data_IF_077640323701
#
_entry.id   IF_077640323701
#
_cell.length_a   1.000
_cell.length_b   1.000
_cell.length_c   1.000
_cell.angle_alpha   90.00
_cell.angle_beta   90.00
_cell.angle_gamma   90.00
#
_symmetry.space_group_name_H-M   'P 1'
#
loop_
_entity.id
_entity.type
_entity.pdbx_description
1 polymer ?
#
# COMPACT_ATOMS: atom_id res chain seq x y z
N UNK A 1 -20.72 -22.70 4.19
CA UNK A 1 -19.69 -22.13 4.08
C UNK A 1 -20.25 -20.50 3.61
N UNK A 2 -19.31 -19.49 4.51
CA UNK A 2 -19.69 -18.19 3.99
C UNK A 2 -19.32 -18.01 2.38
N UNK A 3 -20.44 -17.43 1.04
CA UNK A 3 -19.71 -17.04 -0.05
C UNK A 3 -19.37 -15.43 0.06
N UNK A 4 -19.23 -14.80 -1.09
CA UNK A 4 -19.07 -13.31 -0.92
C UNK A 4 -19.08 -13.33 -2.65
N UNK A 5 -19.90 -12.11 -2.69
CA UNK A 5 -20.03 -11.72 -4.30
C UNK A 5 -20.46 -10.48 -4.51
N UNK A 6 -20.20 -9.79 -5.87
CA UNK A 6 -20.75 -8.48 -5.76
C UNK A 6 -22.22 -8.23 -7.18
N UNK A 7 -23.67 -8.07 -6.25
CA UNK A 7 -24.22 -8.29 -7.18
C UNK A 7 -24.47 -7.59 -8.15
N UNK A 8 -25.85 -7.69 -8.90
CA UNK A 8 -25.91 -6.71 -9.88
C UNK A 8 -25.78 -5.18 -10.46
N UNK A 9 -25.71 -4.83 -9.02
CA UNK A 9 -26.21 -3.43 -8.76
C UNK A 9 -24.45 -2.90 -8.40
N UNK A 10 -23.41 -3.89 -8.86
CA UNK A 10 -22.19 -3.29 -7.79
C UNK A 10 -21.80 -3.45 -6.30
N UNK A 11 -22.85 -3.91 -5.68
CA UNK A 11 -22.86 -3.80 -4.12
C UNK A 11 -22.07 -5.23 -3.62
N UNK A 12 -21.53 -5.17 -2.27
CA UNK A 12 -20.87 -6.37 -2.14
C UNK A 12 -22.37 -7.21 -1.21
N UNK A 13 -22.11 -8.48 -1.14
CA UNK A 13 -22.98 -9.23 -0.69
C UNK A 13 -22.05 -10.29 0.37
N UNK A 14 -22.40 -10.75 1.24
CA UNK A 14 -21.86 -12.16 1.99
C UNK A 14 -23.11 -12.77 2.03
N UNK A 15 -22.84 -14.23 2.47
CA UNK A 15 -23.49 -14.91 2.88
C UNK A 15 -23.18 -15.66 4.22
N UNK A 16 -24.22 -15.33 4.95
CA UNK A 16 -24.33 -15.80 6.59
C UNK A 16 -23.71 -17.15 6.87
N UNK A 17 -23.50 -17.94 7.86
CA UNK A 17 -23.34 -19.20 8.00
C UNK A 17 -24.99 -20.10 8.25
N UNK A 18 -25.96 -18.77 8.74
CA UNK A 18 -27.40 -19.34 8.96
C UNK A 18 -27.84 -19.06 7.01
N UNK A 19 -27.61 -19.15 6.13
CA UNK A 19 -27.82 -18.88 4.50
C UNK A 19 -28.47 -17.53 4.46
N UNK A 20 -28.91 -16.72 5.60
CA UNK A 20 -29.17 -15.32 5.41
C UNK A 20 -27.78 -14.61 4.33
N UNK A 21 -28.72 -13.70 2.86
CA UNK A 21 -27.98 -12.82 2.97
C UNK A 21 -27.33 -11.47 3.22
N UNK A 22 -26.70 -10.70 3.16
CA UNK A 22 -26.04 -9.71 4.00
C UNK A 22 -25.07 -8.80 3.33
N UNK A 23 -25.76 -7.76 3.11
CA UNK A 23 -24.49 -6.31 2.78
C UNK A 23 -23.76 -5.30 3.06
N UNK A 24 -23.19 -4.20 2.96
CA UNK A 24 -22.54 -3.55 4.25
C UNK A 24 -23.72 -3.06 4.72
N UNK A 25 -23.31 -2.50 6.19
CA UNK A 25 -24.15 -1.23 6.81
C UNK A 25 -24.51 -0.01 5.86
N UNK A 26 -23.10 0.23 5.26
CA UNK A 26 -23.40 1.72 4.35
C UNK A 26 -22.76 0.83 2.93
N UNK A 27 -23.55 1.07 1.72
CA UNK A 27 -23.12 -0.26 0.57
C UNK A 27 -22.12 0.79 0.03
N UNK A 28 -21.92 2.20 0.17
CA UNK A 28 -20.75 3.08 -0.41
C UNK A 28 -19.24 2.69 0.30
N UNK A 29 -19.25 1.99 1.14
CA UNK A 29 -17.70 1.65 1.87
C UNK A 29 -17.33 0.53 0.85
N UNK A 30 -17.73 -0.19 -0.06
CA UNK A 30 -17.25 -0.67 -0.77
C UNK A 30 -17.10 -0.32 -2.36
N UNK A 31 -15.81 0.04 -2.36
CA UNK A 31 -15.60 1.38 -3.48
C UNK A 31 -14.65 0.49 -5.10
N UNK A 32 -14.05 -0.71 -4.74
CA UNK A 32 -13.32 -1.53 -5.63
C UNK A 32 -12.86 -2.67 -4.99
N UNK A 33 -12.45 -3.57 -6.43
CA UNK A 33 -11.64 -4.94 -6.59
C UNK A 33 -11.19 -5.56 -7.19
N UNK A 34 -10.07 -6.25 -7.00
CA UNK A 34 -9.18 -6.84 -8.26
C UNK A 34 -9.33 -8.14 -8.34
N UNK A 35 -9.66 -8.74 -9.69
CA UNK A 35 -9.95 -10.22 -9.72
C UNK A 35 -11.12 -10.79 -9.50
N UNK A 36 -11.51 -11.34 -8.27
CA UNK A 36 -13.17 -11.75 -8.50
C UNK A 36 -12.90 -11.32 -6.65
N UNK A 37 -14.68 -11.66 -6.25
CA UNK A 37 -14.74 -11.35 -4.89
C UNK A 37 -14.35 -12.54 -3.66
N UNK A 38 -14.61 -13.71 -4.38
CA UNK A 38 -14.12 -14.96 -3.63
C UNK A 38 -13.13 -15.49 -3.87
N UNK A 39 -11.86 -15.22 -4.40
CA UNK A 39 -10.54 -14.84 -5.40
C UNK A 39 -9.66 -13.48 -5.36
N UNK A 40 -9.57 -12.54 -4.82
CA UNK A 40 -9.53 -11.72 -5.23
C UNK A 40 -9.22 -10.79 -4.31
N UNK A 41 -9.02 -9.07 -4.44
CA UNK A 41 -8.69 -8.00 -3.54
C UNK A 41 -10.11 -7.30 -3.36
N UNK A 42 -10.19 -6.82 -2.21
CA UNK A 42 -12.12 -5.98 -2.05
C UNK A 42 -11.38 -4.99 -1.47
N UNK A 43 -11.51 -3.69 -2.09
CA UNK A 43 -11.36 -2.42 -1.50
C UNK A 43 -12.08 -1.38 -0.96
N UNK A 44 -11.97 -1.13 0.77
CA UNK A 44 -13.13 -0.13 0.62
C UNK A 44 -12.23 0.89 1.31
N UNK A 45 -13.11 1.66 1.83
CA UNK A 45 -13.01 3.38 2.40
C UNK A 45 -13.45 3.42 3.96
N UNK A 46 -12.79 3.86 5.34
CA UNK A 46 -13.83 4.49 5.56
C UNK A 46 -13.02 5.79 6.75
N UNK A 47 -13.94 6.55 6.84
CA UNK A 47 -13.05 8.06 7.41
C UNK A 47 -11.71 8.33 6.44
N UNK A 48 -11.88 8.12 4.91
CA UNK A 48 -11.00 8.47 3.97
C UNK A 48 -9.94 7.78 3.83
N UNK A 49 -9.94 6.72 4.36
CA UNK A 49 -8.60 5.68 4.63
C UNK A 49 -8.87 4.49 3.95
N UNK A 50 -8.59 3.85 3.38
CA UNK A 50 -8.13 2.63 2.01
C UNK A 50 -8.04 1.93 3.28
N UNK A 51 -8.67 0.35 3.14
CA UNK A 51 -9.06 -0.73 3.78
C UNK A 51 -9.07 -2.00 2.58
N UNK A 52 -7.73 -2.66 2.45
CA UNK A 52 -7.54 -3.63 1.40
C UNK A 52 -7.68 -5.36 1.83
N UNK A 53 -8.89 -5.99 1.53
CA UNK A 53 -8.80 -7.28 1.82
C UNK A 53 -8.35 -8.26 1.23
N UNK A 54 -7.95 -9.29 1.16
CA UNK A 54 -7.04 -9.93 0.21
C UNK A 54 -7.83 -11.81 0.39
N UNK A 55 -8.29 -12.13 -0.40
CA UNK A 55 -9.17 -13.35 -0.63
C UNK A 55 -8.23 -14.72 -1.14
N UNK A 56 -7.63 -15.47 -0.45
CA UNK A 56 -6.94 -16.77 -1.13
C UNK A 56 -7.18 -17.95 -0.12
N UNK A 57 -7.88 -18.65 -0.59
CA UNK A 57 -8.52 -19.83 -0.05
C UNK A 57 -7.41 -20.99 0.10
N UNK A 58 -6.47 -20.85 -0.95
CA UNK A 58 -5.02 -21.62 -1.08
C UNK A 58 -4.29 -21.63 -0.55
N UNK A 59 -4.23 -19.85 0.34
CA UNK A 59 -3.45 -19.59 1.35
C UNK A 59 -2.70 -20.40 2.94
N UNK A 60 -1.76 -20.47 3.20
CA UNK A 60 -1.66 -21.04 4.35
C UNK A 60 -2.59 -20.62 5.60
N UNK A 61 -3.12 -19.23 5.66
CA UNK A 61 -4.04 -18.08 6.61
C UNK A 61 -5.16 -18.57 5.89
N UNK A 62 -5.87 -18.67 4.64
CA UNK A 62 -6.99 -18.58 3.71
C UNK A 62 -7.81 -19.40 3.99
N UNK A 63 -6.45 -20.88 4.11
CA UNK A 63 -7.47 -22.19 4.33
C UNK A 63 -7.72 -22.39 5.80
N UNK A 64 -7.86 -21.24 6.25
CA UNK A 64 -8.20 -21.30 7.67
C UNK A 64 -9.33 -21.01 8.13
N UNK A 65 -9.90 -19.93 7.64
CA UNK A 65 -10.44 -18.87 7.28
C UNK A 65 -12.34 -19.09 6.38
N UNK A 66 -12.95 -19.32 6.96
CA UNK A 66 -14.20 -19.89 6.28
C UNK A 66 -14.39 -19.30 4.79
N UNK A 67 -14.16 -17.92 4.56
CA UNK A 67 -14.51 -16.70 3.56
C UNK A 67 -13.00 -16.61 2.30
N UNK A 68 -11.91 -17.94 3.49
CA UNK A 68 -10.58 -17.31 2.20
C UNK A 68 -9.93 -16.56 2.75
N UNK A 69 -10.16 -15.31 3.67
CA UNK A 69 -9.26 -13.90 4.57
C UNK A 69 -7.72 -14.59 4.52
N UNK A 70 -7.37 -14.16 3.31
CA UNK A 70 -5.70 -14.43 4.12
C UNK A 70 -5.34 -13.11 4.63
N UNK A 71 -5.60 -11.87 4.61
CA UNK A 71 -4.36 -10.81 4.77
C UNK A 71 -5.46 -9.28 5.34
N UNK A 72 -5.18 -8.25 5.64
CA UNK A 72 -5.91 -7.10 5.87
C UNK A 72 -4.81 -5.90 5.84
N UNK A 73 -4.79 -5.62 4.60
CA UNK A 73 -3.70 -4.09 4.71
C UNK A 73 -4.51 -2.89 4.74
N UNK A 74 -3.84 -2.10 5.23
CA UNK A 74 -4.41 -0.72 6.07
C UNK A 74 -3.53 0.01 5.41
N UNK A 75 -4.51 1.49 4.65
CA UNK A 75 -3.70 2.48 4.04
C UNK A 75 -3.44 3.44 5.28
N UNK A 76 -2.00 3.35 5.93
CA UNK A 76 -1.44 3.64 7.06
C UNK A 76 0.14 5.38 7.04
N UNK A 77 0.87 5.22 6.59
CA UNK A 77 1.45 6.44 6.44
C UNK A 77 1.34 7.03 4.90
N UNK A 78 0.31 7.92 5.34
CA UNK A 78 -0.07 8.73 4.09
C UNK A 78 1.12 9.61 3.35
N UNK A 79 2.00 9.95 4.92
CA UNK A 79 3.06 10.97 4.52
C UNK A 79 4.17 10.21 4.99
N UNK A 80 5.41 10.47 4.56
CA UNK A 80 6.93 10.09 5.73
C UNK A 80 7.63 11.56 5.19
N UNK A 81 8.71 11.68 5.92
CA UNK A 81 9.55 12.31 6.13
C UNK A 81 11.03 12.02 5.45
N UNK A 82 11.65 12.34 4.35
CA UNK A 82 12.92 11.81 4.35
C UNK A 82 13.84 12.56 4.58
N UNK A 83 14.69 12.36 5.81
CA UNK A 83 15.05 12.96 6.86
C UNK A 83 16.86 13.29 5.88
N UNK A 84 17.14 14.72 6.25
CA UNK A 84 18.73 15.00 5.63
C UNK A 84 18.66 15.42 7.07
N UNK A 85 18.64 15.86 8.36
CA UNK A 85 18.79 16.16 9.43
C UNK A 85 19.35 15.17 10.55
N UNK A 86 18.82 15.36 11.86
CA UNK A 86 18.36 14.96 13.18
C UNK A 86 18.84 13.06 13.12
N UNK A 87 18.63 12.48 12.30
CA UNK A 87 18.64 10.94 11.90
C UNK A 87 19.43 10.61 11.14
N UNK A 88 20.33 11.40 10.75
CA UNK A 88 21.83 10.93 9.64
C UNK A 88 23.16 11.70 10.19
N UNK A 89 23.91 11.06 10.02
CA UNK A 89 25.32 11.84 10.06
C UNK A 89 25.69 11.97 8.72
N UNK A 90 25.70 13.20 8.14
CA UNK A 90 26.35 13.96 6.74
C UNK A 90 27.17 14.76 7.03
N UNK A 91 28.62 14.85 6.98
CA UNK A 91 29.48 16.06 7.82
C UNK A 91 30.08 16.39 6.27
N UNK A 92 30.27 15.76 5.34
CA UNK A 92 30.96 16.24 4.45
C UNK A 92 30.47 16.11 2.87
N UNK A 93 31.33 16.52 1.71
CA UNK A 93 30.77 16.54 0.60
C UNK A 93 30.21 14.98 0.32
N UNK A 94 30.64 13.97 0.67
CA UNK A 94 30.74 12.68 -0.02
C UNK A 94 29.35 12.38 0.28
N UNK A 95 29.03 12.11 1.64
CA UNK A 95 27.75 11.91 2.94
C UNK A 95 26.64 12.95 1.75
N UNK A 96 26.74 14.41 1.98
CA UNK A 96 26.03 14.88 0.99
C UNK A 96 25.64 14.31 -0.57
N UNK A 97 26.11 14.04 -0.90
CA UNK A 97 26.08 13.68 -2.32
C UNK A 97 25.21 12.07 -2.20
N UNK A 98 25.66 11.28 -1.18
CA UNK A 98 24.99 9.84 -0.69
C UNK A 98 23.79 10.47 -0.68
N UNK A 99 23.13 11.48 0.07
CA UNK A 99 21.49 11.99 1.04
C UNK A 99 20.92 12.36 -0.31
N UNK A 100 21.70 13.25 -1.13
CA UNK A 100 21.25 13.73 -2.41
C UNK A 100 20.93 12.49 -3.37
N UNK A 101 21.65 11.11 -3.57
CA UNK A 101 21.25 10.87 -4.68
C UNK A 101 20.16 9.96 -4.58
N UNK A 102 20.03 9.63 -2.95
CA UNK A 102 18.77 8.65 -2.75
C UNK A 102 17.39 9.78 -2.71
N UNK A 103 17.55 10.87 -2.26
CA UNK A 103 16.60 11.39 -2.91
C UNK A 103 16.13 11.61 -4.05
N UNK A 104 17.14 11.81 -4.78
CA UNK A 104 17.26 11.94 -6.45
C UNK A 104 16.82 10.77 -6.86
N UNK A 105 16.81 9.39 -6.39
CA UNK A 105 16.45 8.52 -6.99
C UNK A 105 14.74 8.11 -6.40
N UNK A 106 14.63 8.49 -5.26
CA UNK A 106 13.00 8.30 -5.11
C UNK A 106 12.07 9.51 -5.90
N UNK A 107 12.76 11.28 -5.83
CA UNK A 107 12.02 11.68 -7.23
C UNK A 107 11.88 11.17 -8.56
N UNK A 108 12.92 10.34 -9.01
CA UNK A 108 12.50 9.76 -9.98
C UNK A 108 12.00 8.14 -10.30
N UNK A 109 11.90 8.00 -8.61
CA UNK A 109 11.08 6.57 -9.18
C UNK A 109 12.11 5.16 -8.75
N UNK A 110 13.04 5.50 -9.35
CA UNK A 110 14.00 4.26 -9.62
C UNK A 110 14.94 4.12 -8.79
N UNK A 111 15.09 4.47 -7.29
CA UNK A 111 15.58 3.85 -5.83
C UNK A 111 15.02 2.42 -5.87
N UNK A 112 16.63 1.84 -5.77
CA UNK A 112 16.43 0.49 -5.31
C UNK A 112 17.98 -0.13 -4.30
N UNK A 113 17.45 -0.81 -3.87
CA UNK A 113 18.67 -1.56 -2.96
C UNK A 113 18.40 -3.21 -3.01
N UNK A 114 19.77 -3.74 -3.12
CA UNK A 114 19.79 -5.03 -2.74
C UNK A 114 20.30 -5.36 -1.34
N UNK A 115 19.98 -6.49 -0.85
CA UNK A 115 20.57 -6.71 0.20
C UNK A 115 20.74 -8.62 0.64
N UNK A 116 20.77 -9.21 1.00
CA UNK A 116 20.65 -10.68 1.25
C UNK A 116 20.02 -10.69 2.78
N UNK A 117 19.04 -12.02 2.64
CA UNK A 117 18.19 -12.52 3.37
C UNK A 117 18.05 -13.24 3.64
N UNK A 118 17.84 -14.64 4.42
CA UNK A 118 17.83 -16.06 4.33
C UNK A 118 18.51 -16.57 3.60
N UNK A 119 19.89 -16.07 3.07
CA UNK A 119 21.03 -16.83 2.29
C UNK A 119 20.91 -16.59 0.89
N UNK A 120 19.50 -15.73 0.54
CA UNK A 120 19.28 -14.79 -0.72
C UNK A 120 19.32 -13.53 -1.18
N UNK A 121 19.52 -13.29 -2.58
CA UNK A 121 19.81 -11.76 -2.84
C UNK A 121 18.25 -11.48 -3.19
N UNK A 122 18.02 -10.37 -2.56
CA UNK A 122 16.98 -10.03 -2.88
C UNK A 122 17.15 -7.90 -3.16
N UNK A 123 16.23 -7.81 -4.05
CA UNK A 123 15.98 -6.49 -4.34
C UNK A 123 14.79 -5.71 -4.18
N UNK A 124 15.30 -4.39 -3.49
CA UNK A 124 13.85 -4.17 -2.86
C UNK A 124 13.81 -2.62 -3.61
N UNK A 125 12.61 -2.26 -4.29
CA UNK A 125 12.09 -1.02 -5.17
C UNK A 125 11.11 -0.05 -4.92
N UNK A 126 10.42 0.27 -5.20
CA UNK A 126 9.38 1.38 -4.68
C UNK A 126 8.09 1.00 -5.42
N UNK A 127 7.51 0.55 -4.45
CA UNK A 127 5.98 0.29 -4.68
C UNK A 127 5.36 0.65 -6.17
N UNK A 128 4.61 0.37 -6.80
CA UNK A 128 3.42 0.77 -8.27
C UNK A 128 2.96 0.76 -7.85
N UNK A 129 1.68 1.95 -8.17
CA UNK A 129 0.12 2.66 -7.57
C UNK A 129 -0.28 1.04 -7.99
N UNK A 130 -1.77 1.18 -7.44
CA UNK A 130 -2.89 -0.24 -7.42
C UNK A 130 -4.05 0.24 -8.12
N UNK A 131 -4.10 -0.52 -9.24
CA UNK A 131 -5.33 -0.79 -9.72
C UNK A 131 -6.98 -1.28 -9.78
N UNK A 132 -7.90 -1.18 -8.97
CA UNK A 132 -8.87 -1.79 -8.70
C UNK A 132 -10.35 -1.19 -10.06
N UNK A 133 -10.85 -2.77 -10.20
CA UNK A 133 -12.41 -2.00 -11.12
C UNK A 133 -13.37 -1.35 -9.54
N UNK A 134 -14.01 -0.40 -10.11
CA UNK A 134 -14.64 0.66 -9.30
C UNK A 134 -16.18 -0.85 -9.31
N UNK A 135 -16.51 -0.61 -7.81
CA UNK A 135 -17.55 -1.18 -7.22
C UNK A 135 -18.76 -0.86 -8.51
N UNK A 136 -18.98 -0.03 -8.84
CA UNK A 136 -20.49 0.32 -9.83
C UNK A 136 -20.46 0.56 -11.25
N UNK A 137 -19.31 -0.56 -11.60
CA UNK A 137 -19.64 -0.70 -12.95
C UNK A 137 -18.15 -0.77 -13.59
N UNK A 138 -18.41 -0.14 -14.57
CA UNK A 138 -16.72 0.53 -15.50
C UNK A 138 -16.34 1.29 -15.06
N UNK A 139 -14.65 0.93 -15.42
CA UNK A 139 -13.75 1.96 -15.11
C UNK A 139 -13.22 1.45 -13.92
N UNK A 140 -11.51 2.25 -13.44
CA UNK A 140 -10.24 2.07 -13.23
C UNK A 140 -10.35 2.54 -11.64
N UNK A 141 -10.22 2.40 -10.77
CA UNK A 141 -10.10 2.91 -9.34
C UNK A 141 -8.09 3.05 -9.24
N UNK A 142 -7.42 4.06 -9.41
CA UNK A 142 -6.23 3.38 -8.80
C UNK A 142 -5.85 4.24 -7.36
N UNK A 143 -5.40 3.86 -6.86
CA UNK A 143 -4.66 4.10 -5.34
C UNK A 143 -3.56 4.49 -5.26
N UNK A 144 -2.73 5.33 -5.34
CA UNK A 144 -1.12 5.67 -4.95
C UNK A 144 -0.46 4.57 -4.18
N UNK A 145 0.78 4.07 -4.40
CA UNK A 145 0.88 2.84 -3.62
C UNK A 145 2.44 3.23 -3.04
N UNK A 146 2.61 4.54 -2.61
CA UNK A 146 3.67 4.83 -2.28
C UNK A 146 3.29 6.54 -1.40
N UNK A 147 4.05 6.69 -0.28
CA UNK A 147 3.49 7.91 0.84
C UNK A 147 4.14 9.23 -0.13
N UNK A 148 3.45 10.08 -0.05
CA UNK A 148 3.71 11.68 0.15
C UNK A 148 5.10 11.98 0.46
N UNK A 149 6.11 12.22 0.17
CA UNK A 149 7.31 12.38 0.79
C UNK A 149 7.95 13.74 0.93
N UNK A 150 8.04 14.20 1.81
CA UNK A 150 8.37 15.38 2.18
C UNK A 150 10.01 15.39 2.08
N UNK A 151 10.64 16.37 2.61
CA UNK A 151 12.33 16.56 2.78
C UNK A 151 12.05 17.36 3.88
N UNK A 152 13.27 16.60 4.99
CA UNK A 152 13.80 17.77 6.02
C UNK A 152 15.07 18.13 5.76
N UNK A 153 15.46 19.47 5.67
CA UNK A 153 16.00 20.01 4.98
C UNK A 153 16.67 20.30 6.75
N UNK A 154 18.42 20.49 6.72
CA UNK A 154 18.82 20.91 7.80
C UNK A 154 18.84 22.25 8.25
N UNK A 155 18.64 22.93 9.18
CA UNK A 155 18.61 24.51 9.94
C UNK A 155 19.67 25.14 9.51
N UNK A 156 19.71 26.58 9.86
CA UNK A 156 20.21 27.61 9.37
C UNK A 156 21.88 27.27 10.09
N UNK A 157 22.00 26.76 10.97
CA UNK A 157 22.86 26.66 12.17
C UNK A 157 24.41 26.26 11.39
N UNK A 158 24.72 25.14 10.56
CA UNK A 158 25.59 24.44 10.34
C UNK A 158 26.49 24.76 8.35
N UNK A 159 27.03 24.78 8.40
CA UNK A 159 27.99 25.39 7.05
C UNK A 159 29.03 24.01 6.86
N UNK A 160 29.22 23.58 5.33
CA UNK A 160 29.94 22.76 5.54
C UNK A 160 31.16 23.28 3.95
N UNK A 161 32.07 22.81 3.80
CA UNK A 161 33.04 23.04 2.84
C UNK A 161 32.93 22.41 1.49
N UNK A 162 31.39 21.96 1.17
CA UNK A 162 31.43 21.27 -0.11
C UNK A 162 31.50 22.34 -1.02
N UNK A 163 30.81 23.16 -0.97
CA UNK A 163 31.03 24.19 -1.52
C UNK A 163 31.79 25.56 -1.18
N UNK A 164 32.60 26.40 -1.70
CA UNK A 164 33.52 27.41 -1.13
C UNK A 164 33.18 28.62 -1.54
#
# INVERSE_FOLDING_TARGET
>A
LASIWVDSRGQLVASTTKRKSTGLKSPSAFIGYRGNASKGDLLFVHNGLHILTKIRRNSPVGKQNSMGLADVVLEAALTAIMDCEDSVAAVDAEDKAKVYSNWAGLMRGNLETTFKKGGKSVTRRLNSDMNFRKAGGEGILTLTGRVVALVRNVGIHMKTDAVL
#
